data_IF_932475575678
#
_entry.id   IF_932475575678
#
_cell.length_a   1.000
_cell.length_b   1.000
_cell.length_c   1.000
_cell.angle_alpha   90.00
_cell.angle_beta   90.00
_cell.angle_gamma   90.00
#
_symmetry.space_group_name_H-M   'P 1'
#
loop_
_entity.id
_entity.type
_entity.pdbx_description
1 polymer ?
#
# COMPACT_ATOMS: atom_id res chain seq x y z
N UNK A 1 40.69 -13.74 -48.51
CA UNK A 1 40.16 -14.72 -47.46
C UNK A 1 39.57 -13.82 -46.36
N UNK A 2 38.30 -12.96 -46.81
CA UNK A 2 37.24 -13.60 -45.97
C UNK A 2 37.38 -13.46 -44.63
N UNK A 3 36.27 -12.73 -43.69
CA UNK A 3 34.72 -12.98 -43.97
C UNK A 3 34.35 -11.94 -43.12
N UNK A 4 32.74 -11.66 -43.91
CA UNK A 4 32.11 -11.04 -43.16
C UNK A 4 31.35 -11.14 -41.67
N UNK A 5 31.10 -10.15 -41.13
CA UNK A 5 29.85 -10.03 -40.17
C UNK A 5 29.31 -8.74 -39.79
N UNK A 6 28.33 -9.01 -40.34
CA UNK A 6 26.76 -7.56 -40.34
C UNK A 6 26.47 -7.51 -38.50
N UNK A 7 27.17 -6.33 -38.30
CA UNK A 7 26.06 -5.96 -36.55
C UNK A 7 24.46 -5.66 -37.06
N UNK A 8 23.59 -6.15 -36.23
CA UNK A 8 22.20 -5.71 -36.40
C UNK A 8 21.82 -4.48 -35.61
N UNK A 9 22.01 -3.81 -36.83
CA UNK A 9 21.04 -1.99 -36.66
C UNK A 9 20.22 -2.00 -34.99
N UNK A 10 20.55 -1.27 -33.82
CA UNK A 10 19.79 -1.00 -32.46
C UNK A 10 18.61 -0.09 -33.54
N UNK A 11 17.44 -0.18 -33.82
CA UNK A 11 16.24 0.49 -33.88
C UNK A 11 15.82 1.81 -32.55
N UNK A 12 15.78 2.97 -32.76
CA UNK A 12 15.85 3.96 -32.29
C UNK A 12 14.49 3.42 -30.97
N UNK A 13 14.61 4.09 -29.81
CA UNK A 13 13.51 4.14 -28.89
C UNK A 13 14.18 3.66 -27.20
N UNK A 14 15.06 3.90 -27.07
CA UNK A 14 15.15 3.22 -25.43
C UNK A 14 16.34 4.35 -24.68
N UNK A 15 15.90 5.73 -24.47
CA UNK A 15 15.94 6.68 -23.39
C UNK A 15 15.66 6.10 -22.26
N UNK A 16 16.73 6.10 -21.03
CA UNK A 16 16.49 5.80 -19.56
C UNK A 16 16.28 4.66 -19.36
N UNK A 17 16.98 4.07 -19.18
CA UNK A 17 17.26 2.51 -18.23
C UNK A 17 18.43 2.91 -17.73
N UNK A 18 18.15 3.80 -16.25
CA UNK A 18 18.89 3.60 -14.69
C UNK A 18 18.77 1.96 -14.06
N UNK A 19 19.05 1.24 -13.96
CA UNK A 19 19.30 -0.02 -13.13
C UNK A 19 18.99 -1.42 -14.02
N UNK A 20 20.02 -2.07 -13.77
CA UNK A 20 20.55 -3.26 -14.31
C UNK A 20 19.27 -4.63 -14.44
N UNK A 21 18.89 -4.77 -15.45
CA UNK A 21 18.15 -6.34 -15.90
C UNK A 21 18.98 -7.35 -15.87
N UNK A 22 19.74 -8.18 -14.95
CA UNK A 22 20.37 -9.19 -14.59
C UNK A 22 19.86 -10.57 -15.32
N UNK A 23 20.00 -11.16 -16.13
CA UNK A 23 19.49 -11.79 -17.60
C UNK A 23 18.55 -13.01 -17.05
N UNK A 24 17.50 -13.38 -17.63
CA UNK A 24 16.97 -14.64 -17.93
C UNK A 24 16.30 -15.61 -17.06
N UNK A 25 14.69 -14.86 -17.25
CA UNK A 25 13.90 -16.43 -16.70
C UNK A 25 12.69 -16.18 -17.46
N UNK A 26 12.58 -17.04 -18.65
CA UNK A 26 11.27 -17.48 -19.83
C UNK A 26 10.06 -16.92 -19.37
N UNK A 27 8.90 -16.72 -19.78
CA UNK A 27 7.73 -16.82 -20.21
C UNK A 27 7.14 -18.19 -19.87
N UNK A 28 7.21 -18.75 -18.78
CA UNK A 28 6.42 -19.62 -18.58
C UNK A 28 4.43 -20.15 -18.28
N UNK A 29 3.86 -19.92 -19.08
CA UNK A 29 2.66 -19.91 -18.92
C UNK A 29 1.99 -20.92 -18.19
N UNK A 30 1.86 -20.59 -16.75
CA UNK A 30 1.01 -21.18 -15.51
C UNK A 30 0.07 -20.66 -15.66
N UNK A 31 -1.03 -22.06 -15.73
CA UNK A 31 -2.04 -21.66 -14.91
C UNK A 31 -2.39 -21.33 -13.86
N UNK A 32 -2.34 -20.03 -13.11
CA UNK A 32 -1.98 -19.52 -11.91
C UNK A 32 -3.42 -18.62 -11.33
N UNK A 33 -3.88 -18.60 -9.72
CA UNK A 33 -4.03 -17.73 -9.23
C UNK A 33 -3.71 -16.24 -9.76
N UNK A 34 -4.66 -15.53 -10.05
CA UNK A 34 -3.89 -13.63 -9.99
C UNK A 34 -3.98 -13.76 -8.60
N UNK A 35 -2.14 -13.47 -8.55
CA UNK A 35 -1.54 -13.32 -7.28
C UNK A 35 -1.11 -11.82 -7.95
N UNK A 36 -1.82 -11.01 -7.63
CA UNK A 36 -1.28 -9.61 -7.91
C UNK A 36 0.28 -9.47 -7.50
N UNK A 37 1.26 -9.01 -7.44
CA UNK A 37 2.62 -8.85 -7.19
C UNK A 37 2.44 -7.56 -6.15
N UNK A 38 3.34 -7.93 -4.51
CA UNK A 38 2.85 -7.41 -3.45
C UNK A 38 4.85 -6.64 -3.22
N UNK A 39 4.59 -5.62 -2.05
CA UNK A 39 5.58 -4.99 -1.44
C UNK A 39 5.33 -5.80 -0.42
N UNK A 40 6.90 -6.09 0.04
CA UNK A 40 6.64 -7.12 1.63
C UNK A 40 7.12 -5.53 2.26
N UNK A 41 6.85 -5.14 3.38
CA UNK A 41 7.04 -4.51 4.50
C UNK A 41 7.67 -5.20 5.91
N UNK A 42 8.67 -5.49 5.87
CA UNK A 42 8.65 -6.33 7.61
C UNK A 42 8.80 -5.30 8.64
N UNK A 43 8.00 -5.70 9.62
CA UNK A 43 7.63 -4.82 11.04
C UNK A 43 8.29 -5.71 11.82
N UNK A 44 7.90 -5.25 13.18
CA UNK A 44 8.96 -5.92 14.27
C UNK A 44 7.92 -6.94 14.71
N UNK A 45 6.73 -6.37 14.16
CA UNK A 45 5.09 -7.57 14.94
C UNK A 45 5.00 -8.11 13.52
N UNK A 46 5.13 -8.00 12.37
CA UNK A 46 4.74 -9.22 11.33
C UNK A 46 5.28 -8.59 9.95
N UNK A 47 4.22 -8.74 8.89
CA UNK A 47 5.03 -8.86 7.66
C UNK A 47 3.08 -7.92 6.91
N UNK A 48 3.53 -6.71 6.55
CA UNK A 48 2.85 -5.91 5.52
C UNK A 48 2.51 -6.38 4.16
N UNK A 49 1.58 -6.63 3.59
CA UNK A 49 1.74 -6.97 1.94
C UNK A 49 1.22 -6.01 1.70
N UNK A 50 1.42 -5.06 0.56
CA UNK A 50 1.05 -4.06 -0.15
C UNK A 50 0.82 -4.41 -1.65
N UNK A 51 -0.29 -4.08 -2.27
CA UNK A 51 0.23 -4.62 -3.64
C UNK A 51 1.21 -3.20 -4.73
N UNK A 52 1.58 -3.91 -5.47
CA UNK A 52 2.47 -3.36 -6.10
C UNK A 52 2.66 -2.27 -6.88
N UNK A 53 0.76 -1.95 -7.13
CA UNK A 53 0.52 -0.42 -7.77
C UNK A 53 0.74 0.64 -6.77
N UNK A 54 1.03 0.47 -5.60
CA UNK A 54 1.50 1.77 -4.46
C UNK A 54 2.59 1.55 -4.77
N UNK A 55 2.55 3.41 -4.84
CA UNK A 55 4.71 4.03 -4.58
C UNK A 55 4.56 4.65 -3.43
N UNK A 56 5.68 4.31 -2.77
CA UNK A 56 6.13 4.52 -1.69
C UNK A 56 6.16 5.90 -1.83
N UNK A 57 5.83 6.99 -0.87
CA UNK A 57 6.08 8.47 -0.95
C UNK A 57 6.59 8.90 0.20
N UNK A 58 7.35 10.25 0.10
CA UNK A 58 7.76 10.94 0.58
C UNK A 58 7.43 11.12 2.15
N UNK A 59 7.59 10.98 3.30
CA UNK A 59 6.82 11.22 4.45
C UNK A 59 6.86 13.03 4.85
N UNK A 60 5.72 13.40 5.33
CA UNK A 60 5.38 14.40 5.81
C UNK A 60 6.07 15.27 7.44
N UNK A 61 6.28 16.19 7.41
CA UNK A 61 6.62 17.01 9.33
C UNK A 61 5.78 16.39 9.98
N UNK A 62 4.32 16.14 9.51
CA UNK A 62 3.35 15.89 10.96
C UNK A 62 3.29 14.05 10.72
N UNK A 63 3.85 13.25 10.15
CA UNK A 63 3.80 12.11 9.69
C UNK A 63 4.33 11.47 11.16
N UNK A 64 4.07 10.53 11.87
CA UNK A 64 4.83 9.57 13.20
C UNK A 64 6.26 9.03 12.68
N UNK A 65 6.77 9.32 13.66
CA UNK A 65 8.45 8.93 13.46
C UNK A 65 8.30 7.13 12.90
N UNK A 66 9.18 7.13 12.41
CA UNK A 66 9.46 5.43 11.64
C UNK A 66 8.22 5.52 10.83
N UNK A 67 7.21 6.53 10.12
CA UNK A 67 6.07 5.95 8.97
C UNK A 67 6.63 5.35 7.78
N UNK A 68 6.11 4.64 7.16
CA UNK A 68 6.34 4.50 5.64
C UNK A 68 4.81 4.41 5.16
N UNK A 69 4.76 5.95 3.98
CA UNK A 69 4.12 6.18 3.08
C UNK A 69 3.99 5.50 2.04
N UNK A 70 2.31 5.22 1.42
CA UNK A 70 2.42 4.54 0.31
C UNK A 70 1.42 5.35 -0.43
N UNK A 71 1.18 5.49 -1.64
CA UNK A 71 0.03 6.48 -2.20
C UNK A 71 -0.28 5.52 -3.70
N UNK A 72 -1.88 5.30 -3.99
CA UNK A 72 -1.94 4.78 -4.98
C UNK A 72 -2.87 5.66 -5.72
N UNK A 73 -2.86 6.00 -6.63
CA UNK A 73 -4.16 6.77 -7.75
C UNK A 73 -4.48 7.01 -8.80
N UNK A 74 -6.05 6.32 -8.88
CA UNK A 74 -6.51 6.41 -10.14
C UNK A 74 -7.35 8.07 -11.00
N UNK A 75 -8.01 7.66 -11.42
CA UNK A 75 -8.82 9.23 -12.01
C UNK A 75 -9.93 9.39 -10.99
N UNK A 76 -10.39 8.26 -10.48
CA UNK A 76 -11.37 8.55 -9.40
C UNK A 76 -11.27 8.68 -8.30
N UNK A 77 -10.00 8.47 -7.35
CA UNK A 77 -9.66 8.24 -6.11
C UNK A 77 -8.05 8.52 -5.66
N UNK A 78 -7.97 8.86 -4.78
CA UNK A 78 -6.75 8.79 -4.37
C UNK A 78 -6.58 7.76 -2.69
N UNK A 79 -5.67 6.59 -2.97
CA UNK A 79 -5.95 6.24 -1.70
C UNK A 79 -4.30 6.12 -1.05
N UNK A 80 -4.50 6.62 -0.09
CA UNK A 80 -3.07 6.65 0.98
C UNK A 80 -3.17 5.64 1.82
N UNK A 81 -1.63 5.04 2.21
CA UNK A 81 -1.68 3.60 3.56
C UNK A 81 -0.35 4.85 4.18
N UNK A 82 -0.59 4.71 5.67
CA UNK A 82 0.83 5.32 6.51
C UNK A 82 0.54 4.35 7.53
N UNK A 83 1.37 3.60 7.14
CA UNK A 83 2.19 2.65 8.45
C UNK A 83 3.32 2.56 9.47
N UNK A 84 3.04 2.58 10.63
CA UNK A 84 3.87 3.11 11.24
C UNK A 84 3.66 2.41 13.19
N UNK A 85 4.90 1.82 13.74
CA UNK A 85 4.26 1.42 14.73
C UNK A 85 3.99 2.23 16.02
N UNK A 86 2.73 1.43 16.41
CA UNK A 86 1.97 2.36 17.45
C UNK A 86 2.24 1.60 18.77
N UNK A 87 3.28 2.08 19.81
CA UNK A 87 3.10 1.75 21.15
C UNK A 87 1.78 1.47 21.57
N UNK A 88 2.02 0.42 22.68
CA UNK A 88 0.76 0.10 23.43
C UNK A 88 0.31 0.93 24.58
N UNK A 89 0.69 1.85 24.95
CA UNK A 89 0.36 3.00 25.83
C UNK A 89 -0.63 3.68 24.92
N UNK A 90 -0.40 3.66 23.48
CA UNK A 90 -0.92 5.18 22.75
C UNK A 90 -2.06 3.75 21.88
N UNK A 91 -1.75 2.75 22.12
CA UNK A 91 -3.50 1.67 21.72
C UNK A 91 -4.38 2.39 22.19
N UNK A 92 -5.60 2.46 21.03
CA UNK A 92 -7.17 2.55 21.78
C UNK A 92 -7.30 1.64 22.90
N UNK A 93 -7.79 1.89 23.71
CA UNK A 93 -8.07 0.54 25.17
C UNK A 93 -9.19 0.14 24.77
N UNK A 94 -9.22 -1.02 23.79
CA UNK A 94 -10.15 -2.26 23.28
C UNK A 94 -11.10 -3.12 23.99
N UNK A 95 -10.49 -3.21 25.35
CA UNK A 95 -10.87 -3.63 26.42
C UNK A 95 -11.68 -2.97 27.46
N UNK A 96 -11.58 -1.80 27.37
CA UNK A 96 -12.53 -1.36 28.34
C UNK A 96 -13.18 0.65 27.00
N UNK A 97 -14.03 -0.07 26.41
CA UNK A 97 -14.71 0.77 24.64
C UNK A 97 -15.44 1.56 25.96
N UNK A 98 -16.42 1.64 27.35
CA UNK A 98 -16.83 2.38 27.97
C UNK A 98 -15.86 3.92 28.31
N UNK A 99 -14.79 3.64 28.52
CA UNK A 99 -14.21 4.90 28.92
C UNK A 99 -13.14 5.35 27.72
N UNK A 100 -12.88 5.15 26.53
CA UNK A 100 -13.11 5.52 25.30
C UNK A 100 -14.65 6.54 24.81
N UNK A 101 -15.49 5.69 24.85
CA UNK A 101 -17.03 6.56 25.10
C UNK A 101 -16.80 7.69 25.76
N UNK A 102 -16.75 7.64 27.40
CA UNK A 102 -17.17 8.49 27.90
C UNK A 102 -16.16 9.95 27.78
N UNK A 103 -14.63 9.65 27.62
CA UNK A 103 -13.73 10.40 27.66
C UNK A 103 -13.69 11.41 25.99
N UNK A 104 -14.27 10.58 24.90
CA UNK A 104 -15.02 11.44 23.81
C UNK A 104 -16.40 12.50 24.17
N UNK A 105 -17.38 11.52 24.48
CA UNK A 105 -18.38 12.53 25.36
C UNK A 105 -17.51 13.76 26.42
N UNK A 106 -16.65 13.90 26.89
CA UNK A 106 -15.73 15.03 27.79
C UNK A 106 -15.58 16.02 26.89
N UNK A 107 -14.80 15.53 25.52
CA UNK A 107 -14.23 16.60 24.64
C UNK A 107 -15.60 16.87 23.68
N UNK A 108 -16.44 16.44 23.71
CA UNK A 108 -17.90 17.10 22.50
C UNK A 108 -18.26 18.17 22.94
N UNK A 109 -18.24 19.24 22.41
CA UNK A 109 -18.99 20.32 22.24
C UNK A 109 -20.66 19.54 22.74
N UNK A 110 -21.69 20.78 23.00
CA UNK A 110 -22.73 20.58 23.55
C UNK A 110 -24.09 20.57 21.82
N UNK A 111 -22.96 20.82 21.22
CA UNK A 111 -23.94 20.19 19.91
C UNK A 111 -23.64 19.39 18.68
N UNK A 112 -22.45 18.31 19.74
CA UNK A 112 -21.72 16.90 18.76
C UNK A 112 -22.40 16.11 19.47
N UNK A 113 -22.66 14.54 18.44
CA UNK A 113 -22.54 13.22 19.11
C UNK A 113 -21.89 12.40 18.94
N UNK A 114 -21.70 11.01 19.40
CA UNK A 114 -21.47 10.09 18.17
C UNK A 114 -22.53 9.22 17.21
N UNK A 115 -22.42 8.81 16.53
CA UNK A 115 -23.18 7.68 15.85
C UNK A 115 -22.47 6.47 16.01
N UNK A 116 -23.57 5.38 16.32
CA UNK A 116 -22.82 3.70 16.60
C UNK A 116 -23.60 3.73 14.47
N UNK A 117 -22.51 3.45 13.80
CA UNK A 117 -22.68 2.52 12.75
C UNK A 117 -22.88 0.68 13.06
N UNK A 118 -23.59 0.05 12.54
CA UNK A 118 -23.58 -0.72 12.35
C UNK A 118 -22.87 -1.55 11.20
N UNK A 119 -21.75 -2.42 11.26
CA UNK A 119 -21.53 -2.75 9.82
C UNK A 119 -23.18 -3.76 9.43
N UNK A 120 -23.34 -3.51 8.43
CA UNK A 120 -24.48 -4.43 7.84
C UNK A 120 -23.70 -5.20 6.36
N UNK A 121 -24.26 -6.70 6.17
CA UNK A 121 -24.00 -7.19 5.33
C UNK A 121 -24.65 -6.96 3.89
N UNK A 122 -23.98 -6.09 2.80
CA UNK A 122 -24.35 -5.70 1.65
C UNK A 122 -24.57 -6.66 0.97
N UNK A 123 -26.07 -7.51 1.00
CA UNK A 123 -26.53 -8.42 -0.49
C UNK A 123 -25.89 -8.03 -1.91
N UNK A 124 -24.71 -7.90 -2.08
CA UNK A 124 -24.52 -7.94 -3.46
C UNK A 124 -25.14 -9.14 -4.32
N UNK A 125 -26.27 -9.33 -4.46
CA UNK A 125 -26.64 -10.21 -5.72
C UNK A 125 -25.86 -9.62 -7.18
N UNK A 126 -25.36 -9.53 -7.54
CA UNK A 126 -24.78 -9.42 -8.78
C UNK A 126 -26.11 -9.97 -9.92
N UNK A 127 -26.54 -9.54 -10.51
CA UNK A 127 -27.27 -10.18 -11.75
C UNK A 127 -26.98 -10.66 -13.01
#
# INVERSE_FOLDING_TARGET
MSEENKSPSCGDGCSDCFGGCSSGQGCGEGSGENKLPVISLDTPCGVVQIPSYYQRIASSPDDPKASAAFAARSKEALCLFLIYPCPKEEELPYDHPEELISSIHEILGDNQGLVEVNAGKTDHEVP
#
